data_IF_170736448746
#
_entry.id   IF_170736448746
#
_cell.length_a   1.000
_cell.length_b   1.000
_cell.length_c   1.000
_cell.angle_alpha   90.00
_cell.angle_beta   90.00
_cell.angle_gamma   90.00
#
_symmetry.space_group_name_H-M   'P 1'
#
loop_
_entity.id
_entity.type
_entity.pdbx_description
1 polymer ?
#
# COMPACT_ATOMS: atom_id res chain seq x y z
N UNK A 1 -18.72 -5.63 -3.38
CA UNK A 1 -18.30 -6.23 -2.75
C UNK A 1 -16.67 -5.54 -2.70
N UNK A 2 -16.21 -5.44 -1.45
CA UNK A 2 -15.35 -4.52 -0.80
C UNK A 2 -13.85 -5.22 -0.89
N UNK A 3 -13.29 -4.18 -1.36
CA UNK A 3 -11.56 -4.61 -2.21
C UNK A 3 -10.92 -5.31 -0.87
N UNK A 4 -11.34 -5.52 0.04
CA UNK A 4 -10.55 -6.84 0.98
C UNK A 4 -10.85 -8.16 0.72
N UNK A 5 -12.19 -8.46 0.39
CA UNK A 5 -13.06 -9.34 -0.24
C UNK A 5 -12.39 -9.56 -1.47
N UNK A 6 -11.99 -8.74 -2.29
CA UNK A 6 -11.48 -9.10 -3.63
C UNK A 6 -10.19 -9.72 -3.39
N UNK A 7 -9.59 -9.01 -2.94
CA UNK A 7 -7.94 -9.46 -2.33
C UNK A 7 -8.05 -10.67 -1.66
N UNK A 8 -8.30 -11.09 -0.93
CA UNK A 8 -8.80 -12.66 -0.24
C UNK A 8 -9.07 -13.70 -1.52
N UNK A 9 -10.04 -13.13 -2.25
CA UNK A 9 -10.39 -14.44 -3.70
C UNK A 9 -9.21 -14.18 -4.46
N UNK A 10 -7.90 -13.21 -4.72
CA UNK A 10 -7.02 -13.39 -5.48
C UNK A 10 -5.98 -14.40 -4.76
N UNK A 11 -5.71 -14.33 -3.32
CA UNK A 11 -4.64 -15.01 -2.66
C UNK A 11 -5.20 -16.57 -2.60
N UNK A 12 -6.77 -16.93 -2.73
CA UNK A 12 -6.72 -18.09 -2.36
C UNK A 12 -7.20 -18.61 -4.03
N UNK A 13 -7.11 -17.97 -4.73
CA UNK A 13 -7.21 -18.53 -6.26
C UNK A 13 -5.35 -19.07 -6.60
N UNK A 14 -4.87 -17.80 -5.82
CA UNK A 14 -3.19 -18.20 -6.40
C UNK A 14 -2.73 -19.41 -5.56
N UNK A 15 -3.64 -19.26 -4.33
CA UNK A 15 -3.08 -20.67 -2.98
C UNK A 15 -4.04 -21.89 -3.76
N UNK A 16 -4.68 -22.07 -4.26
CA UNK A 16 -5.21 -23.11 -5.25
C UNK A 16 -4.60 -23.43 -6.59
N UNK A 17 -3.93 -22.76 -7.05
CA UNK A 17 -2.87 -22.62 -8.21
C UNK A 17 -1.19 -23.50 -7.86
N UNK A 18 -1.18 -23.10 -6.71
CA UNK A 18 -0.11 -23.35 -6.01
C UNK A 18 0.21 -24.76 -5.82
N UNK A 19 -0.91 -25.33 -5.08
CA UNK A 19 -1.20 -26.83 -4.51
C UNK A 19 -1.17 -27.92 -5.64
N UNK A 20 -1.80 -27.31 -7.00
CA UNK A 20 -1.80 -27.86 -7.99
C UNK A 20 -0.91 -27.83 -9.14
N UNK A 21 0.10 -26.81 -8.89
CA UNK A 21 1.11 -26.49 -9.49
C UNK A 21 2.25 -27.69 -10.09
N UNK A 22 2.68 -27.22 -11.61
CA UNK A 22 3.48 -28.39 -11.94
C UNK A 22 4.65 -27.95 -12.75
N UNK A 23 4.64 -26.27 -12.71
CA UNK A 23 5.06 -26.13 -13.84
C UNK A 23 7.27 -26.17 -13.66
N UNK A 24 7.48 -26.79 -12.19
CA UNK A 24 8.97 -26.95 -12.54
C UNK A 24 8.68 -28.61 -11.72
N UNK A 25 10.35 -28.64 -11.93
CA UNK A 25 10.81 -30.11 -11.00
C UNK A 25 10.38 -30.05 -9.72
N UNK A 26 10.25 -29.36 -9.04
CA UNK A 26 10.15 -29.46 -7.88
C UNK A 26 8.77 -30.44 -6.72
N UNK A 27 7.75 -29.76 -8.25
CA UNK A 27 6.23 -30.40 -7.50
C UNK A 27 6.68 -32.09 -7.51
N UNK A 28 7.58 -32.70 -7.92
CA UNK A 28 7.86 -33.92 -7.51
C UNK A 28 8.33 -35.04 -6.36
N UNK A 29 8.72 -33.68 -5.30
CA UNK A 29 9.31 -34.26 -4.38
C UNK A 29 8.93 -33.65 -3.11
N UNK A 30 7.30 -32.82 -3.47
CA UNK A 30 6.84 -32.21 -2.37
C UNK A 30 5.63 -33.21 -1.59
N UNK A 31 5.91 -32.83 -0.47
CA UNK A 31 4.57 -33.43 0.43
C UNK A 31 3.44 -32.26 -0.16
N UNK A 32 3.66 -31.22 0.42
CA UNK A 32 2.42 -30.07 0.19
C UNK A 32 3.20 -29.00 -0.46
N UNK A 33 2.77 -28.30 -1.16
CA UNK A 33 3.08 -26.79 -1.76
C UNK A 33 2.97 -25.84 -0.77
N UNK A 34 3.76 -24.56 -0.34
CA UNK A 34 3.31 -24.04 0.56
C UNK A 34 2.99 -22.48 -0.05
N UNK A 35 1.79 -22.10 -0.11
CA UNK A 35 1.48 -20.60 -0.79
C UNK A 35 2.21 -19.42 -0.33
N UNK A 36 2.22 -19.54 1.12
CA UNK A 36 2.03 -18.22 1.99
C UNK A 36 1.12 -18.42 2.76
N UNK A 37 1.03 -17.50 3.76
CA UNK A 37 -0.28 -17.05 4.89
C UNK A 37 -0.12 -16.01 5.55
N UNK A 38 -1.16 -15.29 5.70
CA UNK A 38 -0.88 -13.73 6.92
C UNK A 38 -2.33 -12.69 6.14
N UNK A 39 -1.99 -11.66 6.97
CA UNK A 39 -2.93 -10.60 6.24
C UNK A 39 -3.12 -10.39 5.08
N UNK A 40 -4.46 -9.79 4.61
CA UNK A 40 -4.47 -9.37 2.82
C UNK A 40 -4.58 -8.10 2.64
N UNK A 41 -4.21 -7.78 3.99
CA UNK A 41 -3.86 -6.19 4.03
C UNK A 41 -2.22 -5.76 4.43
N UNK A 42 -1.47 -7.03 4.68
CA UNK A 42 -0.63 -6.85 5.47
C UNK A 42 0.18 -5.58 5.02
N UNK A 43 0.77 -4.81 6.07
CA UNK A 43 1.70 -3.58 5.72
C UNK A 43 2.87 -4.24 5.40
N UNK A 44 3.25 -5.33 5.66
CA UNK A 44 4.86 -6.04 5.76
C UNK A 44 4.90 -7.32 5.31
N UNK A 45 5.45 -7.61 3.92
CA UNK A 45 5.43 -9.08 3.42
C UNK A 45 6.93 -9.65 3.40
N UNK A 46 6.86 -10.54 4.01
CA UNK A 46 8.11 -11.26 4.41
C UNK A 46 8.66 -12.23 3.28
N UNK A 47 9.53 -12.57 2.49
CA UNK A 47 10.39 -13.32 1.69
C UNK A 47 10.93 -13.75 2.00
N UNK A 48 11.51 -15.50 2.39
CA UNK A 48 11.99 -16.42 2.26
C UNK A 48 12.32 -17.17 1.24
N UNK A 49 13.41 -18.04 1.41
CA UNK A 49 13.80 -18.60 -0.01
C UNK A 49 13.04 -19.93 -0.37
N UNK A 50 12.98 -20.55 0.26
CA UNK A 50 12.22 -21.97 0.20
C UNK A 50 11.51 -22.76 1.19
N UNK A 51 10.69 -23.45 1.52
CA UNK A 51 10.08 -24.47 2.04
C UNK A 51 10.71 -25.79 2.49
N UNK A 52 11.01 -25.83 3.78
CA UNK A 52 11.99 -26.70 4.78
C UNK A 52 11.28 -28.12 4.87
N UNK A 53 11.30 -28.77 5.85
CA UNK A 53 10.84 -30.20 6.06
C UNK A 53 9.47 -30.23 6.44
N UNK A 54 9.58 -29.16 7.64
CA UNK A 54 8.58 -28.86 8.16
C UNK A 54 7.47 -28.16 7.64
N UNK A 55 7.58 -27.03 6.67
CA UNK A 55 6.84 -26.59 6.09
C UNK A 55 6.47 -27.22 4.73
N UNK A 56 7.12 -27.96 4.06
CA UNK A 56 6.40 -28.75 3.21
C UNK A 56 5.29 -29.83 4.07
N UNK A 57 5.48 -30.65 4.96
CA UNK A 57 4.99 -31.37 5.81
C UNK A 57 3.29 -30.64 6.19
N UNK A 58 3.81 -29.67 6.68
CA UNK A 58 1.92 -28.72 7.18
C UNK A 58 1.34 -27.89 6.17
N UNK A 59 2.61 -27.84 4.98
CA UNK A 59 1.51 -26.96 3.68
C UNK A 59 1.48 -25.17 4.44
N UNK A 60 2.77 -24.96 5.27
CA UNK A 60 3.04 -23.84 5.67
C UNK A 60 3.90 -22.95 5.98
N UNK A 61 3.91 -21.52 5.69
CA UNK A 61 5.81 -21.12 5.94
C UNK A 61 6.21 -20.97 7.36
N UNK A 62 7.54 -20.99 7.44
CA UNK A 62 8.33 -20.78 8.80
C UNK A 62 7.80 -21.36 10.02
N UNK A 63 7.27 -22.73 9.86
CA UNK A 63 6.94 -23.44 11.11
C UNK A 63 8.07 -24.69 11.83
N UNK A 64 8.96 -24.49 11.20
CA UNK A 64 10.21 -25.23 12.01
C UNK A 64 11.41 -24.48 12.39
N UNK A 65 12.26 -24.88 12.79
CA UNK A 65 13.16 -24.01 13.45
C UNK A 65 13.43 -22.73 13.29
N UNK A 66 13.75 -22.76 12.05
CA UNK A 66 13.81 -20.78 11.28
C UNK A 66 12.51 -20.37 11.81
N UNK A 67 11.37 -20.92 11.54
CA UNK A 67 10.18 -20.32 11.77
C UNK A 67 10.25 -19.86 13.59
N UNK A 68 10.44 -20.60 14.24
CA UNK A 68 10.68 -20.39 15.92
C UNK A 68 11.60 -19.08 16.06
N UNK A 69 12.63 -19.27 14.80
CA UNK A 69 13.51 -18.03 14.90
C UNK A 69 13.14 -16.62 14.58
N UNK A 70 12.43 -17.06 13.92
CA UNK A 70 11.34 -15.58 13.04
C UNK A 70 10.55 -15.03 13.96
N UNK A 71 9.40 -16.31 14.18
CA UNK A 71 8.80 -15.88 15.19
C UNK A 71 8.94 -14.67 16.49
N UNK A 72 9.79 -15.31 17.07
CA UNK A 72 10.77 -14.51 18.14
C UNK A 72 11.23 -13.21 17.95
N UNK A 73 11.83 -13.13 16.77
CA UNK A 73 12.31 -11.60 16.10
C UNK A 73 11.29 -10.93 15.65
N UNK A 74 9.92 -11.33 15.50
CA UNK A 74 8.68 -10.26 14.96
C UNK A 74 8.28 -10.08 16.53
N UNK A 75 8.02 -10.81 17.19
CA UNK A 75 7.35 -10.79 18.55
C UNK A 75 8.38 -9.63 19.69
N UNK A 76 10.09 -9.89 19.67
CA UNK A 76 10.75 -8.59 20.38
C UNK A 76 10.63 -7.40 19.32
N UNK A 77 9.99 -7.20 18.07
CA UNK A 77 9.85 -6.00 17.74
C UNK A 77 8.42 -5.72 17.39
N UNK A 78 7.41 -6.19 18.27
CA UNK A 78 6.45 -5.81 18.39
C UNK A 78 5.65 -6.47 17.31
N UNK A 79 5.67 -7.00 16.31
CA UNK A 79 5.29 -7.33 14.92
C UNK A 79 4.34 -8.41 14.91
N UNK A 80 2.98 -8.83 15.10
CA UNK A 80 2.16 -9.63 14.93
C UNK A 80 2.43 -10.66 13.92
N UNK A 81 2.67 -11.82 14.57
CA UNK A 81 2.76 -12.32 12.70
C UNK A 81 1.34 -12.36 12.24
N UNK A 82 0.17 -12.56 12.54
CA UNK A 82 -1.03 -12.18 12.10
C UNK A 82 -1.64 -11.13 11.38
N UNK A 83 -0.25 -10.15 11.45
CA UNK A 83 -0.50 -8.75 10.79
C UNK A 83 -0.05 -8.17 9.50
N UNK A 84 0.93 -9.62 9.45
CA UNK A 84 2.30 -9.83 8.02
C UNK A 84 1.72 -10.99 7.22
N UNK A 85 2.17 -10.50 5.93
CA UNK A 85 2.09 -12.40 4.94
C UNK A 85 2.92 -12.53 5.07
N UNK A 86 3.34 -13.57 5.19
CA UNK A 86 4.72 -14.60 4.70
C UNK A 86 4.46 -15.68 3.94
N UNK A 87 5.51 -15.44 3.07
CA UNK A 87 5.70 -16.67 1.79
C UNK A 87 7.48 -16.72 1.88
N UNK A 88 7.59 -17.35 0.59
CA UNK A 88 9.19 -18.09 -0.18
C UNK A 88 9.13 -17.66 -1.63
N UNK A 89 10.21 -17.46 -1.97
CA UNK A 89 10.24 -17.18 -3.52
C UNK A 89 9.61 -18.66 -4.10
N UNK A 90 10.28 -19.77 -3.69
CA UNK A 90 9.56 -20.84 -4.44
C UNK A 90 8.53 -21.52 -3.72
N UNK A 91 7.38 -22.08 -3.88
CA UNK A 91 6.48 -23.15 -3.35
C UNK A 91 6.90 -24.57 -3.17
N UNK A 92 7.37 -25.06 -2.89
CA UNK A 92 7.76 -26.26 -2.93
C UNK A 92 9.34 -26.19 -2.80
N UNK A 93 9.43 -27.74 -1.47
CA UNK A 93 10.71 -27.98 -0.98
C UNK A 93 11.80 -28.20 -1.77
N UNK A 94 12.96 -27.82 -2.04
CA UNK A 94 13.83 -28.42 -2.83
C UNK A 94 14.69 -29.99 -2.21
N UNK A 95 15.23 -30.66 -3.10
CA UNK A 95 15.55 -32.21 -2.46
C UNK A 95 16.54 -31.63 -1.89
N UNK A 96 17.02 -32.50 -0.21
CA UNK A 96 17.65 -32.27 0.55
C UNK A 96 18.08 -30.65 1.16
N UNK A 97 16.96 -30.02 0.85
CA UNK A 97 16.60 -28.38 1.53
C UNK A 97 17.89 -27.52 0.86
N UNK A 98 18.46 -27.94 -0.27
CA UNK A 98 19.17 -26.64 -1.90
C UNK A 98 18.42 -25.52 -1.60
N UNK A 99 19.52 -24.70 -1.61
CA UNK A 99 18.87 -23.40 -2.73
C UNK A 99 17.93 -24.03 -4.23
N UNK A 100 17.09 -23.10 -4.11
CA UNK A 100 16.33 -23.03 -6.04
C UNK A 100 17.28 -22.88 -6.60
N UNK A 101 17.16 -23.78 -7.94
CA UNK A 101 17.74 -23.37 -9.11
C UNK A 101 16.89 -22.08 -9.86
N UNK A 102 17.81 -21.52 -10.77
CA UNK A 102 17.34 -20.38 -11.21
C UNK A 102 16.11 -20.28 -12.38
N UNK A 103 16.18 -21.81 -12.80
CA UNK A 103 14.56 -21.84 -13.49
C UNK A 103 13.48 -22.22 -12.55
N UNK A 104 14.03 -22.94 -11.56
CA UNK A 104 12.77 -23.04 -10.25
C UNK A 104 12.21 -21.80 -9.81
N UNK A 105 13.30 -20.68 -9.42
CA UNK A 105 12.37 -19.33 -9.48
C UNK A 105 11.61 -18.72 -10.23
N UNK A 106 11.89 -18.69 -11.73
CA UNK A 106 11.46 -18.35 -12.71
C UNK A 106 10.15 -18.77 -12.97
N UNK A 107 10.13 -20.08 -12.25
CA UNK A 107 9.05 -20.93 -13.03
C UNK A 107 7.84 -20.51 -12.07
N UNK A 108 8.28 -19.91 -10.90
CA UNK A 108 7.48 -19.60 -9.67
C UNK A 108 7.02 -18.17 -9.16
N UNK A 109 8.06 -17.46 -10.17
CA UNK A 109 7.84 -15.77 -9.66
C UNK A 109 6.46 -15.28 -10.57
N UNK A 110 5.51 -15.94 -11.09
CA UNK A 110 4.38 -15.48 -10.84
C UNK A 110 3.34 -15.15 -10.21
N UNK A 111 3.65 -16.41 -9.48
CA UNK A 111 2.40 -16.51 -8.01
C UNK A 111 3.35 -15.71 -6.90
N UNK A 112 4.41 -15.12 -7.03
CA UNK A 112 5.09 -14.20 -5.60
C UNK A 112 4.27 -12.79 -6.37
N UNK A 113 4.39 -12.58 -7.42
CA UNK A 113 4.12 -11.77 -8.09
C UNK A 113 2.80 -11.41 -7.84
N UNK A 114 1.48 -12.16 -8.37
CA UNK A 114 0.02 -12.58 -7.93
C UNK A 114 0.04 -11.87 -6.55
N UNK A 115 0.71 -12.22 -5.37
CA UNK A 115 0.36 -12.06 -3.79
C UNK A 115 0.99 -10.55 -3.59
N UNK A 116 2.50 -10.15 -4.29
CA UNK A 116 2.25 -8.75 -3.91
C UNK A 116 1.17 -7.94 -4.52
N UNK A 117 0.67 -8.02 -5.68
CA UNK A 117 -0.21 -7.01 -6.48
C UNK A 117 -1.18 -7.60 -5.90
N UNK A 118 -1.87 -8.64 -5.25
CA UNK A 118 -3.30 -8.85 -4.32
C UNK A 118 -3.14 -8.03 -2.88
N UNK A 119 -1.56 -8.38 -2.17
CA UNK A 119 -1.53 -7.97 -0.44
C UNK A 119 -1.71 -6.17 -0.74
N UNK A 120 -0.68 -5.81 -1.75
CA UNK A 120 -0.25 -4.46 -1.44
C UNK A 120 0.21 -3.53 -0.98
N UNK A 121 1.20 -4.48 0.02
CA UNK A 121 2.05 -4.15 0.93
C UNK A 121 2.88 -2.80 1.18
N UNK A 122 3.02 -2.40 2.07
CA UNK A 122 3.68 -1.00 2.63
C UNK A 122 5.45 -0.66 2.44
N UNK A 123 6.08 -2.30 2.74
CA UNK A 123 7.07 -2.77 2.64
C UNK A 123 7.65 -4.32 2.57
N UNK A 124 8.78 -4.65 1.44
CA UNK A 124 9.17 -6.06 1.17
C UNK A 124 10.27 -5.99 1.70
N UNK A 125 9.91 -7.18 2.48
CA UNK A 125 11.82 -7.64 3.91
C UNK A 125 11.53 -9.40 2.90
N UNK A 126 12.88 -9.12 2.55
CA UNK A 126 14.03 -9.82 2.12
C UNK A 126 14.41 -10.93 3.06
N UNK A 127 14.30 -12.39 3.40
CA UNK A 127 14.89 -12.86 4.38
C UNK A 127 15.88 -13.83 3.79
N UNK A 128 17.39 -13.24 3.84
CA UNK A 128 18.78 -13.80 3.32
C UNK A 128 18.87 -12.86 2.04
N UNK A 129 19.88 -13.44 1.41
CA UNK A 129 20.33 -12.96 -0.01
C UNK A 129 19.47 -13.76 -1.16
N UNK A 130 19.42 -15.15 -0.77
CA UNK A 130 18.40 -15.36 -2.33
C UNK A 130 17.60 -14.44 -2.55
N UNK A 131 16.39 -14.40 -1.65
CA UNK A 131 15.15 -13.61 -1.47
C UNK A 131 15.80 -12.18 -1.73
N UNK A 132 16.80 -11.56 -1.60
CA UNK A 132 17.50 -10.26 -1.93
C UNK A 132 17.84 -9.92 -3.28
N UNK A 133 18.31 -11.23 -3.96
CA UNK A 133 19.22 -11.20 -5.45
C UNK A 133 17.83 -11.09 -6.11
N UNK A 134 16.71 -11.91 -5.81
CA UNK A 134 15.58 -12.48 -6.51
C UNK A 134 14.74 -11.44 -6.93
N UNK A 135 14.63 -10.40 -6.14
CA UNK A 135 14.67 -9.13 -5.98
C UNK A 135 15.10 -7.55 -6.60
N UNK A 136 16.31 -7.89 -6.05
CA UNK A 136 17.25 -6.74 -6.60
C UNK A 136 18.76 -7.21 -7.65
N UNK A 137 18.39 -8.34 -8.35
CA UNK A 137 19.30 -8.71 -9.02
C UNK A 137 20.44 -9.24 -8.74
N UNK A 138 21.03 -10.48 -9.63
CA UNK A 138 22.61 -11.53 -8.66
C UNK A 138 23.36 -10.88 -8.46
N UNK A 139 23.87 -9.19 -8.68
CA UNK A 139 24.67 -8.74 -7.95
C UNK A 139 24.67 -8.04 -6.31
N UNK A 140 23.07 -8.18 -6.15
CA UNK A 140 22.82 -7.61 -5.00
C UNK A 140 23.58 -8.47 -3.73
N UNK A 141 24.59 -8.06 -2.84
CA UNK A 141 24.90 -8.60 -1.41
C UNK A 141 24.21 -7.79 -0.07
N UNK A 142 24.01 -8.90 0.95
CA UNK A 142 23.27 -8.59 1.80
C UNK A 142 23.71 -7.65 3.06
N UNK A 143 25.23 -8.07 3.10
CA UNK A 143 25.54 -7.14 3.91
C UNK A 143 25.41 -5.49 3.17
N UNK A 144 25.81 -5.11 2.33
CA UNK A 144 25.80 -3.79 1.97
C UNK A 144 24.25 -3.39 1.84
N UNK A 145 23.18 -4.13 1.09
CA UNK A 145 21.78 -4.13 1.08
C UNK A 145 21.06 -3.54 2.51
N UNK A 146 21.79 -4.31 3.69
CA UNK A 146 20.80 -4.33 4.97
C UNK A 146 20.55 -2.90 5.33
N UNK A 147 20.20 -2.30 5.78
CA UNK A 147 20.23 -1.30 6.49
C UNK A 147 19.76 0.33 5.18
N UNK A 148 19.74 -0.08 4.39
CA UNK A 148 19.78 0.62 2.97
C UNK A 148 17.83 0.61 2.60
N UNK A 149 17.35 1.90 1.67
CA UNK A 149 16.70 2.25 1.28
C UNK A 149 16.69 1.60 0.06
N UNK A 150 16.00 0.13 -0.33
CA UNK A 150 15.61 -0.31 -1.95
C UNK A 150 14.14 -0.30 -2.26
N UNK A 151 14.33 -0.57 -3.49
CA UNK A 151 12.37 -0.59 -3.63
C UNK A 151 12.89 -1.73 -4.94
N UNK A 152 11.20 -2.16 -5.57
CA UNK A 152 10.96 -3.65 -6.56
C UNK A 152 9.43 -2.97 -6.88
N UNK A 153 9.64 -2.48 -7.84
CA UNK A 153 8.38 -2.15 -8.64
C UNK A 153 7.43 -1.07 -7.97
N UNK A 154 8.40 -0.56 -7.40
CA UNK A 154 7.82 1.17 -6.13
C UNK A 154 7.56 0.45 -5.10
N UNK A 155 7.68 -0.30 -4.78
CA UNK A 155 7.67 -0.98 -2.96
C UNK A 155 8.81 -0.65 -2.47
N UNK A 156 8.63 -0.02 -0.96
CA UNK A 156 9.96 -0.40 -0.44
C UNK A 156 10.67 -1.92 -0.18
N UNK A 157 11.57 -1.47 -0.26
CA UNK A 157 12.35 -3.24 0.40
C UNK A 157 13.27 -3.01 0.97
N UNK A 158 13.33 -3.81 2.28
CA UNK A 158 14.34 -4.10 2.94
C UNK A 158 15.35 -5.72 3.52
N UNK A 159 15.91 -5.50 3.44
CA UNK A 159 16.71 -7.08 3.57
C UNK A 159 17.49 -7.01 5.21
N UNK A 160 17.01 -8.74 5.76
CA UNK A 160 17.99 -8.88 7.00
C UNK A 160 18.00 -10.30 6.29
N UNK A 161 19.25 -11.00 7.74
CA UNK A 161 19.56 -12.30 7.61
C UNK A 161 17.88 -13.27 7.72
N UNK A 162 18.84 -14.18 6.86
CA UNK A 162 17.60 -15.20 6.68
C UNK A 162 17.58 -16.12 7.85
N UNK A 163 16.51 -16.43 9.10
CA UNK A 163 16.35 -17.21 10.19
C UNK A 163 16.79 -18.59 10.68
N UNK A 164 17.53 -19.30 9.43
CA UNK A 164 17.69 -20.49 9.94
C UNK A 164 19.62 -20.07 9.69
N UNK A 165 19.81 -19.11 9.14
CA UNK A 165 21.84 -18.73 9.11
C UNK A 165 21.83 -18.00 10.70
N UNK A 166 20.97 -17.94 11.79
CA UNK A 166 21.18 -16.94 12.82
C UNK A 166 20.61 -18.32 13.95
N UNK A 167 20.29 -19.30 13.49
CA UNK A 167 19.84 -20.61 14.71
C UNK A 167 20.98 -20.65 15.38
N UNK A 168 22.30 -20.67 15.18
CA UNK A 168 23.67 -20.55 16.34
C UNK A 168 24.58 -19.37 16.08
N UNK A 169 23.81 -18.50 15.81
CA UNK A 169 24.90 -16.76 16.14
C UNK A 169 24.26 -15.96 16.19
N UNK A 170 24.02 -15.42 17.58
CA UNK A 170 23.53 -14.85 18.67
C UNK A 170 23.64 -12.98 17.64
N UNK A 171 24.45 -12.86 17.03
CA UNK A 171 25.01 -11.53 16.89
C UNK A 171 24.27 -10.97 15.19
N UNK A 172 24.59 -12.63 14.26
CA UNK A 172 22.88 -12.20 13.22
C UNK A 172 21.97 -12.28 13.45
N UNK A 173 21.54 -12.63 14.73
CA UNK A 173 20.17 -13.03 15.42
C UNK A 173 19.77 -11.32 16.41
N UNK A 174 20.67 -11.09 16.84
CA UNK A 174 20.37 -9.72 17.58
C UNK A 174 20.31 -8.59 16.19
N UNK A 175 21.02 -8.72 15.02
CA UNK A 175 20.89 -8.01 13.65
C UNK A 175 19.63 -8.34 12.90
N UNK A 176 18.71 -9.25 12.74
CA UNK A 176 17.23 -9.55 12.49
C UNK A 176 16.68 -8.83 13.38
N UNK A 177 17.03 -9.45 14.52
CA UNK A 177 15.74 -8.30 15.75
C UNK A 177 15.68 -6.72 15.41
N UNK A 178 17.50 -6.18 15.04
CA UNK A 178 17.13 -4.82 14.80
C UNK A 178 16.57 -4.19 13.57
N UNK A 179 17.15 -5.15 12.56
CA UNK A 179 16.48 -4.68 11.06
C UNK A 179 14.98 -4.82 11.30
N UNK A 180 14.50 -5.85 11.79
CA UNK A 180 12.94 -5.64 12.27
C UNK A 180 12.37 -4.94 13.21
N UNK A 181 13.12 -4.42 14.14
CA UNK A 181 12.38 -3.07 15.23
C UNK A 181 12.74 -1.71 13.98
N UNK A 182 13.62 -1.74 13.32
CA UNK A 182 13.32 -0.75 12.07
C UNK A 182 12.52 -0.12 11.35
N UNK A 183 11.93 -1.34 11.06
CA UNK A 183 11.51 -1.65 9.88
C UNK A 183 9.98 -1.13 10.37
N UNK A 184 9.72 -2.01 11.88
CA UNK A 184 8.42 -1.58 12.34
C UNK A 184 8.10 -0.33 12.72
N UNK A 185 9.14 0.38 12.75
CA UNK A 185 9.03 1.79 13.18
C UNK A 185 8.65 2.64 12.30
N UNK A 186 9.43 2.31 10.97
CA UNK A 186 9.13 2.65 9.49
C UNK A 186 7.58 2.60 8.97
N UNK A 187 7.02 1.60 9.76
CA UNK A 187 5.69 1.13 9.14
C UNK A 187 4.80 1.62 10.17
N UNK A 188 5.07 2.05 11.20
CA UNK A 188 4.09 2.48 12.08
C UNK A 188 4.27 4.59 12.16
N UNK A 189 5.40 4.55 11.38
CA UNK A 189 5.58 6.04 10.87
C UNK A 189 4.63 6.69 9.30
N UNK A 190 4.33 5.49 9.00
CA UNK A 190 2.89 5.51 7.93
C UNK A 190 1.92 5.29 9.48
N UNK A 191 0.87 6.61 9.99
CA UNK A 191 -0.06 5.83 10.51
C UNK A 191 -1.16 4.99 9.61
N UNK A 192 -1.66 3.86 10.80
CA UNK A 192 -2.72 2.90 10.00
C UNK A 192 -3.65 4.19 9.85
N UNK A 193 -4.13 4.28 8.66
CA UNK A 193 -5.63 5.31 8.02
C UNK A 193 -6.76 5.18 8.95
N UNK A 194 -6.56 5.90 9.98
CA UNK A 194 -7.83 6.23 11.01
C UNK A 194 -8.85 7.08 10.37
N UNK A 195 -9.62 5.93 10.37
CA UNK A 195 -10.88 6.38 9.23
C UNK A 195 -11.91 7.37 10.13
N UNK A 196 -12.35 8.64 9.74
CA UNK A 196 -12.95 9.04 10.57
C UNK A 196 -14.90 8.56 10.36
N UNK A 197 -15.32 8.30 11.48
CA UNK A 197 -16.71 7.73 11.74
C UNK A 197 -17.70 8.83 11.52
N UNK A 198 -19.12 8.48 11.35
CA UNK A 198 -20.17 9.80 11.91
C UNK A 198 -19.92 10.57 13.04
N UNK A 199 -20.31 11.63 13.65
CA UNK A 199 -20.07 12.09 14.54
C UNK A 199 -20.33 11.70 15.70
N UNK A 200 -20.00 11.97 17.24
CA UNK A 200 -19.90 11.42 18.54
C UNK A 200 -20.62 12.33 19.16
N UNK A 201 -22.13 11.68 20.30
CA UNK A 201 -22.69 12.54 20.64
C UNK A 201 -21.74 12.73 22.42
N UNK A 202 -21.57 14.59 22.83
CA UNK A 202 -20.81 14.93 24.17
C UNK A 202 -19.12 14.79 23.29
N UNK A 203 -18.93 14.92 22.25
CA UNK A 203 -17.47 14.93 22.22
C UNK A 203 -17.30 16.42 21.99
N UNK A 204 -16.33 16.94 22.02
CA UNK A 204 -15.70 18.47 21.47
C UNK A 204 -15.92 18.66 20.18
N UNK A 205 -16.09 19.81 19.46
CA UNK A 205 -16.10 19.97 18.39
C UNK A 205 -14.98 20.99 18.05
N UNK A 206 -14.31 20.24 16.93
CA UNK A 206 -13.26 21.30 16.15
C UNK A 206 -13.49 21.72 14.88
N UNK A 207 -13.50 22.98 14.71
CA UNK A 207 -13.67 23.97 13.43
C UNK A 207 -12.34 23.14 12.69
N UNK A 208 -12.39 23.00 10.96
CA UNK A 208 -11.88 22.81 10.06
C UNK A 208 -12.16 23.66 8.98
N UNK A 209 -11.28 24.18 8.37
CA UNK A 209 -11.18 24.65 7.04
C UNK A 209 -10.45 24.13 5.97
N UNK A 210 -10.75 23.91 4.93
CA UNK A 210 -10.48 23.33 3.75
C UNK A 210 -10.07 24.10 2.13
N UNK A 211 -9.77 24.15 1.46
CA UNK A 211 -9.59 24.96 -0.32
C UNK A 211 -9.57 23.46 -0.79
N UNK A 212 -10.21 23.94 -2.00
CA UNK A 212 -9.90 22.79 -2.98
C UNK A 212 -10.55 23.21 -4.71
N UNK A 213 -10.74 23.29 -5.75
CA UNK A 213 -11.01 23.00 -6.61
C UNK A 213 -11.46 21.85 -8.00
N UNK A 214 -12.23 22.14 -8.77
CA UNK A 214 -12.90 21.40 -9.64
C UNK A 214 -11.86 21.80 -11.16
N UNK A 215 -10.50 21.24 -11.54
CA UNK A 215 -9.79 22.01 -12.40
C UNK A 215 -10.87 21.17 -13.38
N UNK A 216 -10.80 22.22 -14.92
CA UNK A 216 -11.10 21.54 -16.10
C UNK A 216 -10.26 21.77 -17.37
N UNK A 217 -10.07 20.86 -18.06
CA UNK A 217 -9.21 21.06 -18.98
C UNK A 217 -10.25 21.73 -20.42
N UNK A 218 -9.10 22.12 -21.37
CA UNK A 218 -9.73 23.11 -22.58
C UNK A 218 -10.92 21.95 -23.64
N UNK A 219 -10.94 20.83 -23.22
CA UNK A 219 -12.05 19.45 -23.73
C UNK A 219 -13.26 19.24 -22.79
N UNK A 220 -13.27 20.33 -21.88
CA UNK A 220 -14.59 20.18 -21.00
C UNK A 220 -14.42 18.67 -20.27
N UNK A 221 -13.48 18.38 -19.67
CA UNK A 221 -13.45 17.45 -18.65
C UNK A 221 -12.70 17.95 -17.67
N UNK A 222 -13.45 17.64 -16.50
CA UNK A 222 -12.99 17.51 -14.81
C UNK A 222 -11.55 16.64 -14.40
N UNK A 223 -10.54 16.81 -13.85
CA UNK A 223 -9.92 16.45 -12.98
C UNK A 223 -10.69 15.45 -11.74
N UNK A 224 -10.63 14.13 -11.58
CA UNK A 224 -10.67 13.52 -10.42
C UNK A 224 -9.28 12.88 -9.76
N UNK A 225 -9.36 12.69 -8.45
CA UNK A 225 -8.13 11.37 -8.02
C UNK A 225 -8.35 10.56 -7.33
N UNK A 226 -7.70 9.28 -7.57
CA UNK A 226 -8.13 8.44 -7.25
C UNK A 226 -6.81 8.24 -5.39
N UNK A 227 -7.87 8.24 -4.14
CA UNK A 227 -6.48 7.89 -3.45
C UNK A 227 -6.07 6.55 -3.19
N UNK A 228 -4.64 6.63 -2.81
CA UNK A 228 -4.02 5.73 -3.27
C UNK A 228 -4.48 4.60 -2.16
N UNK A 229 -4.64 3.28 -2.90
CA UNK A 229 -4.77 2.27 -2.06
C UNK A 229 -6.21 2.02 -1.36
N UNK A 230 -7.42 2.81 -2.30
CA UNK A 230 -8.52 3.22 -1.80
C UNK A 230 -9.62 3.27 -3.82
N UNK A 231 -11.02 2.65 -3.63
CA UNK A 231 -11.57 2.98 -4.67
C UNK A 231 -12.29 4.24 -4.42
N UNK A 232 -11.72 5.52 -3.86
CA UNK A 232 -12.72 6.73 -3.80
C UNK A 232 -12.45 7.64 -4.73
N UNK A 233 -12.73 7.92 -5.45
CA UNK A 233 -12.53 9.33 -6.59
C UNK A 233 -12.98 10.75 -5.85
N UNK A 234 -11.90 11.74 -5.44
CA UNK A 234 -12.06 12.70 -4.84
C UNK A 234 -11.81 13.71 -6.15
N UNK A 235 -11.83 15.32 -5.68
CA UNK A 235 -11.72 16.72 -5.86
C UNK A 235 -10.19 16.66 -4.92
N UNK A 236 -9.07 17.25 -5.50
CA UNK A 236 -7.93 17.94 -5.51
C UNK A 236 -8.12 19.21 -3.74
N UNK A 237 -8.10 18.84 -2.94
CA UNK A 237 -8.24 19.91 -1.70
C UNK A 237 -7.42 19.30 -0.87
N UNK A 238 -6.88 20.21 0.31
CA UNK A 238 -6.57 20.08 1.91
C UNK A 238 -6.32 21.54 2.77
N UNK A 239 -5.85 21.14 3.87
CA UNK A 239 -6.41 22.11 4.78
C UNK A 239 -5.63 23.40 4.54
N UNK A 240 -6.21 24.62 5.17
CA UNK A 240 -5.69 26.24 4.70
C UNK A 240 -4.36 26.02 6.10
N UNK A 241 -3.16 26.42 5.55
CA UNK A 241 -1.96 26.75 6.69
C UNK A 241 -2.40 28.30 7.03
N UNK A 242 -1.70 28.73 8.54
CA UNK A 242 -2.03 29.76 9.36
C UNK A 242 -1.82 31.04 8.03
N UNK A 243 -2.63 32.20 8.55
CA UNK A 243 -2.86 33.44 7.44
C UNK A 243 -2.77 33.06 5.89
N UNK A 244 -3.40 32.11 5.08
CA UNK A 244 -3.80 31.14 3.80
C UNK A 244 -5.12 31.85 3.31
N UNK A 245 -5.47 32.04 2.49
CA UNK A 245 -6.78 32.43 2.08
C UNK A 245 -7.02 31.27 1.51
N UNK A 246 -8.57 31.06 1.12
CA UNK A 246 -9.04 30.03 0.26
C UNK A 246 -8.63 29.83 -1.23
N UNK A 247 -8.31 31.05 -1.38
CA UNK A 247 -7.95 31.16 -2.82
C UNK A 247 -6.30 30.33 -3.28
N UNK A 248 -5.65 30.78 -2.06
CA UNK A 248 -4.36 30.40 -2.13
C UNK A 248 -4.47 29.14 -1.60
N UNK A 249 -5.17 27.95 -0.59
CA UNK A 249 -5.10 27.01 -0.81
C UNK A 249 -5.24 25.87 -1.63
N UNK A 250 -6.51 26.61 -2.20
CA UNK A 250 -6.60 25.99 -3.45
C UNK A 250 -5.77 25.72 -4.51
N UNK A 251 -4.99 26.59 -4.89
CA UNK A 251 -4.16 26.93 -6.23
C UNK A 251 -2.72 25.85 -5.25
N UNK A 252 -2.51 26.34 -4.46
CA UNK A 252 -1.55 25.23 -3.51
C UNK A 252 -2.09 23.72 -3.86
N UNK A 253 -3.25 23.54 -2.93
CA UNK A 253 -3.71 21.75 -2.94
C UNK A 253 -3.57 21.24 -4.17
N UNK A 254 -4.10 22.19 -5.47
CA UNK A 254 -4.35 21.09 -6.47
C UNK A 254 -2.73 21.35 -7.21
N UNK A 255 -1.75 22.24 -6.92
CA UNK A 255 -0.49 21.95 -7.37
C UNK A 255 0.41 20.41 -6.82
N UNK A 256 0.40 20.79 -5.57
CA UNK A 256 1.41 19.24 -4.88
C UNK A 256 0.36 18.27 -4.75
N UNK A 257 -1.44 18.11 -5.22
CA UNK A 257 -2.04 16.94 -4.72
C UNK A 257 -1.84 16.15 -6.48
N UNK A 258 -1.62 17.22 -7.81
CA UNK A 258 -1.72 17.04 -9.13
C UNK A 258 -0.54 17.62 -9.79
N UNK A 259 0.19 18.29 -9.55
CA UNK A 259 1.49 19.02 -10.48
C UNK A 259 0.82 19.71 -11.10
N UNK A 260 -0.08 20.32 -11.37
CA UNK A 260 -0.80 21.21 -11.88
C UNK A 260 -0.89 22.52 -11.44
N UNK A 261 -0.22 23.25 -12.29
CA UNK A 261 -0.28 24.96 -12.06
C UNK A 261 -1.75 25.32 -12.68
N UNK A 262 -2.33 25.97 -11.80
CA UNK A 262 -3.96 26.77 -12.54
C UNK A 262 -4.01 28.02 -11.93
N UNK A 263 -5.04 28.43 -12.98
CA UNK A 263 -5.82 29.72 -12.81
C UNK A 263 -6.88 29.56 -11.88
N UNK A 264 -7.74 30.02 -10.71
CA UNK A 264 -8.81 30.37 -10.67
C UNK A 264 -9.81 30.95 -10.96
N UNK A 265 -11.20 30.30 -11.42
CA UNK A 265 -11.53 31.41 -12.39
C UNK A 265 -12.66 32.10 -11.78
N UNK A 266 -13.27 31.44 -10.64
CA UNK A 266 -14.71 31.73 -9.91
C UNK A 266 -14.55 31.12 -8.74
N UNK A 267 -15.74 31.61 -7.51
CA UNK A 267 -15.94 30.69 -6.35
C UNK A 267 -17.07 29.53 -7.29
N UNK A 268 -17.28 28.39 -6.59
CA UNK A 268 -18.17 27.20 -6.65
C UNK A 268 -19.33 27.37 -5.98
N UNK A 269 -19.20 26.33 -4.59
CA UNK A 269 -19.65 26.69 -3.44
C UNK A 269 -18.72 26.44 -2.41
N UNK A 270 -19.52 26.44 -0.96
CA UNK A 270 -18.76 25.55 0.39
C UNK A 270 -19.92 24.40 0.16
N UNK A 271 -18.50 23.55 0.83
CA UNK A 271 -19.36 22.03 1.07
C UNK A 271 -19.08 21.95 3.14
N UNK A 272 -19.98 21.85 3.64
CA UNK A 272 -19.54 21.52 4.77
C UNK A 272 -20.32 20.31 5.52
N UNK A 273 -19.87 19.88 6.55
CA UNK A 273 -19.52 18.10 6.80
C UNK A 273 -19.04 18.19 8.03
N UNK A 274 -19.69 16.87 9.02
CA UNK A 274 -18.83 16.93 10.09
C UNK A 274 -18.62 15.50 10.70
N UNK A 275 -17.61 14.77 11.38
CA UNK A 275 -17.11 13.55 11.48
C UNK A 275 -16.55 13.30 12.63
N UNK A 276 -16.69 12.39 12.89
CA UNK A 276 -15.57 12.08 14.13
C UNK A 276 -13.79 11.62 14.04
N UNK A 277 -12.50 11.96 14.82
CA UNK A 277 -11.93 11.99 14.47
C UNK A 277 -11.09 11.46 15.95
N UNK A 278 -11.35 9.61 15.97
CA UNK A 278 -10.48 9.10 16.41
C UNK A 278 -9.08 9.74 17.66
N UNK A 279 -8.66 10.06 16.79
CA UNK A 279 -6.93 9.90 17.51
C UNK A 279 -6.98 11.41 18.36
N UNK A 280 -7.66 12.67 18.16
CA UNK A 280 -8.03 13.61 19.24
C UNK A 280 -9.27 13.09 19.88
N UNK A 281 -10.12 12.85 19.35
CA UNK A 281 -11.44 12.47 20.52
C UNK A 281 -12.33 13.31 20.12
N UNK A 282 -12.31 13.88 18.65
CA UNK A 282 -13.50 14.85 18.81
C UNK A 282 -14.56 14.83 17.86
N UNK A 283 -14.96 15.93 17.72
CA UNK A 283 -15.94 16.40 16.40
C UNK A 283 -14.87 17.08 15.23
N UNK A 284 -15.35 17.11 14.33
CA UNK A 284 -14.71 17.54 13.21
C UNK A 284 -15.68 18.58 12.81
N UNK A 285 -16.25 19.48 12.75
CA UNK A 285 -16.82 20.57 12.08
C UNK A 285 -15.95 20.91 10.83
N UNK A 286 -16.14 20.29 9.47
CA UNK A 286 -15.04 20.70 8.74
C UNK A 286 -15.78 21.73 7.57
N UNK A 287 -15.78 23.11 6.91
CA UNK A 287 -15.71 23.63 5.77
C UNK A 287 -15.12 23.55 4.66
N UNK A 288 -15.93 23.15 3.62
CA UNK A 288 -14.81 22.92 2.20
C UNK A 288 -14.92 24.41 1.14
N UNK A 289 -14.28 25.10 0.55
CA UNK A 289 -14.47 25.88 0.05
C UNK A 289 -13.91 25.33 -1.53
N UNK A 290 -14.92 25.36 -2.05
CA UNK A 290 -14.44 25.16 -3.86
C UNK A 290 -14.90 25.75 -5.20
N UNK A 291 -13.31 26.07 -5.81
CA UNK A 291 -13.51 27.16 -7.13
C UNK A 291 -13.35 26.07 -8.43
N UNK A 292 -13.74 27.12 -9.34
CA UNK A 292 -13.76 26.49 -10.50
C UNK A 292 -12.05 26.85 -11.18
N UNK A 293 -11.62 26.20 -11.70
CA UNK A 293 -10.20 26.25 -12.15
C UNK A 293 -9.77 26.08 -13.58
N UNK A 294 -8.99 26.17 -14.41
CA UNK A 294 -8.29 25.88 -15.60
C UNK A 294 -6.52 25.43 -15.70
N UNK A 295 -5.86 24.82 -16.02
CA UNK A 295 -4.65 24.94 -15.99
C UNK A 295 -4.17 25.64 -16.72
N UNK A 296 -3.06 25.80 -16.34
CA UNK A 296 -2.28 27.53 -16.88
C UNK A 296 -0.93 26.49 -17.32
N UNK A 297 -0.26 25.18 -16.30
CA UNK A 297 0.99 25.15 -16.89
C UNK A 297 0.74 23.87 -16.01
N UNK A 298 1.82 22.67 -16.20
CA UNK A 298 2.49 21.56 -15.35
C UNK A 298 1.98 20.26 -15.81
N UNK A 299 1.54 19.03 -15.69
CA UNK A 299 1.39 17.65 -15.85
C UNK A 299 0.96 17.23 -14.93
N UNK A 300 -0.39 16.61 -15.06
CA UNK A 300 -0.89 15.18 -14.02
C UNK A 300 -0.04 14.79 -13.87
N UNK A 301 0.76 14.66 -12.25
CA UNK A 301 1.74 13.95 -11.79
C UNK A 301 0.99 13.91 -9.93
N UNK A 302 -0.10 12.84 -10.21
CA UNK A 302 -0.34 12.88 -8.32
C UNK A 302 0.58 12.43 -7.47
N UNK A 303 0.79 13.34 -6.38
CA UNK A 303 1.28 12.93 -5.18
C UNK A 303 1.16 11.25 -5.10
N UNK A 304 1.91 10.88 -4.19
CA UNK A 304 1.88 9.78 -2.84
C UNK A 304 0.50 9.52 -2.63
N UNK A 305 0.18 10.56 -1.96
CA UNK A 305 -1.23 10.04 -1.33
C UNK A 305 -2.38 9.74 -2.63
N UNK A 306 -2.52 9.21 -4.05
CA UNK A 306 -2.97 10.04 -4.85
C UNK A 306 -2.54 8.06 -5.53
N UNK A 307 -3.40 7.64 -6.35
CA UNK A 307 -2.79 6.31 -6.99
C UNK A 307 -3.04 6.51 -8.42
N UNK A 308 -3.88 7.75 -9.10
CA UNK A 308 -4.03 8.28 -10.11
C UNK A 308 -4.48 9.39 -10.37
N UNK A 309 -4.88 10.40 -11.30
CA UNK A 309 -5.47 11.21 -11.79
C UNK A 309 -5.95 11.15 -13.10
N UNK A 310 -7.30 11.26 -12.82
CA UNK A 310 -8.04 10.91 -14.35
C UNK A 310 -9.31 12.32 -14.84
N UNK A 311 -8.86 12.81 -16.12
CA UNK A 311 -9.59 13.79 -17.18
C UNK A 311 -11.20 12.70 -17.39
N UNK A 312 -11.91 13.20 -16.50
CA UNK A 312 -13.17 12.57 -16.81
C UNK A 312 -14.25 13.67 -17.24
N UNK A 313 -15.26 13.08 -17.93
CA UNK A 313 -17.02 14.00 -18.45
C UNK A 313 -17.53 14.04 -17.34
N UNK A 314 -18.67 14.38 -17.42
CA UNK A 314 -19.61 15.48 -16.06
C UNK A 314 -20.42 13.54 -16.04
N UNK A 315 -21.05 12.65 -16.99
CA UNK A 315 -21.42 11.28 -16.54
C UNK A 315 -20.41 10.38 -15.76
N UNK A 316 -19.19 10.68 -16.20
CA UNK A 316 -18.21 9.65 -15.24
C UNK A 316 -18.17 10.15 -14.28
N UNK A 317 -17.82 11.58 -14.25
CA UNK A 317 -17.78 12.21 -12.59
C UNK A 317 -18.65 11.72 -11.61
N UNK A 318 -20.00 12.02 -12.06
CA UNK A 318 -21.07 11.47 -11.53
C UNK A 318 -21.25 10.21 -11.13
N UNK A 319 -20.45 8.89 -11.83
CA UNK A 319 -20.80 7.70 -11.56
C UNK A 319 -19.42 7.33 -10.62
N UNK A 320 -18.58 8.40 -10.96
CA UNK A 320 -16.99 7.81 -9.69
C UNK A 320 -17.10 8.34 -8.24
N UNK A 321 -17.66 9.46 -8.46
CA UNK A 321 -17.36 10.71 -7.40
C UNK A 321 -18.50 9.68 -6.01
N UNK A 322 -17.98 9.40 -4.73
CA UNK A 322 -18.24 8.46 -3.74
C UNK A 322 -19.50 9.66 -3.13
N UNK A 323 -19.26 10.41 -2.61
CA UNK A 323 -20.14 11.59 -1.70
C UNK A 323 -20.99 12.45 -2.97
N UNK A 324 -22.41 12.64 -2.26
CA UNK A 324 -23.30 13.27 -2.93
C UNK A 324 -22.64 14.69 -2.94
N UNK A 325 -22.20 15.38 -2.07
CA UNK A 325 -21.93 17.27 -1.97
C UNK A 325 -20.36 16.91 -3.11
N UNK A 326 -19.45 16.05 -3.08
CA UNK A 326 -18.61 16.44 -4.26
C UNK A 326 -19.43 16.11 -5.54
N UNK A 327 -19.71 15.73 -6.19
CA UNK A 327 -20.95 15.07 -7.22
C UNK A 327 -21.63 16.61 -7.28
N UNK A 328 -22.58 16.84 -6.42
CA UNK A 328 -22.98 18.83 -6.88
C UNK A 328 -22.33 19.57 -7.08
N UNK A 329 -20.73 19.46 -6.07
CA UNK A 329 -19.56 20.56 -7.09
C UNK A 329 -19.14 20.68 -8.26
N UNK A 330 -19.19 19.11 -8.53
CA UNK A 330 -18.75 19.29 -10.06
C UNK A 330 -19.38 19.58 -10.78
N UNK A 331 -21.25 18.61 -10.69
CA UNK A 331 -22.10 19.20 -11.66
C UNK A 331 -22.35 20.56 -11.78
N UNK A 332 -22.15 22.00 -11.08
CA UNK A 332 -21.56 23.11 -10.80
C UNK A 332 -21.05 23.65 -11.78
N UNK A 333 -19.42 22.92 -11.37
CA UNK A 333 -18.39 23.16 -12.58
C UNK A 333 -19.05 23.57 -13.91
N UNK A 334 -19.22 21.68 -14.24
CA UNK A 334 -20.58 21.50 -15.47
C UNK A 334 -20.73 22.38 -15.87
N UNK A 335 -21.58 23.29 -15.30
CA UNK A 335 -22.93 24.12 -15.54
C UNK A 335 -22.30 25.52 -15.63
N UNK A 336 -21.64 25.76 -14.73
CA UNK A 336 -21.08 27.29 -15.03
C UNK A 336 -20.19 27.33 -15.98
N UNK A 337 -19.58 26.20 -17.23
CA UNK A 337 -18.81 26.47 -18.19
C UNK A 337 -19.90 26.72 -19.39
N UNK A 338 -20.75 26.59 -19.62
CA UNK A 338 -21.92 26.49 -20.33
C UNK A 338 -22.59 28.29 -20.64
N UNK A 339 -22.08 28.99 -19.44
CA UNK A 339 -22.56 29.99 -19.38
C UNK A 339 -21.00 31.41 -20.15
#
# INVERSE_FOLDING_TARGET
MGASRERAMVLDEVAAKVRECTLCRLHRNRTRAVPGEGAVDADLFLIGEAPGRQEDAAGRPFVGSAGKVLNRALTAARISRKDVFITNLVKCRPPANRAPKADELEACRPYLQSQIEAVRPGVLVTLGSTALRSLQGPAAHLSEARGRDLAFDGIPVRATYHPAAVLYNRRLEEALRADLRGIARRVQKKPARVRSTPPRAGRPVRPGRSAGAVVMNREGRALLLRKAGESMWVLPKGTLEPGETDEEAAVREVHEETGLQVKLLRPLMEVRYAFYWPPDGVNVDKTVAYFLATPIGGRVRPEPGFDEGLWVSRSEAMRLLHWPNDREVVARAFDARRT
#
